data_IF_761601274796
#
_entry.id   IF_761601274796
#
_cell.length_a   1.000
_cell.length_b   1.000
_cell.length_c   1.000
_cell.angle_alpha   90.00
_cell.angle_beta   90.00
_cell.angle_gamma   90.00
#
_symmetry.space_group_name_H-M   'P 1'
#
loop_
_entity.id
_entity.type
_entity.pdbx_description
1 polymer ?
#
# COMPACT_ATOMS: atom_id res chain seq x y z
N UNK A 1 -16.77 -10.36 3.14
CA UNK A 1 -17.22 -8.96 3.80
C UNK A 1 -16.17 -8.13 4.16
N UNK A 2 -16.12 -7.23 4.09
CA UNK A 2 -15.46 -6.06 4.86
C UNK A 2 -16.16 -5.13 6.30
N UNK A 3 -15.46 -5.27 7.45
CA UNK A 3 -16.55 -4.36 8.20
C UNK A 3 -15.22 -3.14 8.57
N UNK A 4 -15.95 -2.59 9.30
CA UNK A 4 -15.31 -0.97 9.64
C UNK A 4 -15.57 -1.52 11.37
N UNK A 5 -13.92 -1.86 12.29
CA UNK A 5 -14.29 -2.44 13.56
C UNK A 5 -13.73 -0.70 14.71
N UNK A 6 -13.23 0.34 13.95
CA UNK A 6 -12.77 1.17 14.86
C UNK A 6 -12.06 2.39 14.36
N UNK A 7 -12.35 4.01 14.80
CA UNK A 7 -12.06 4.55 14.06
C UNK A 7 -11.19 5.98 15.00
N UNK A 8 -10.47 6.69 14.27
CA UNK A 8 -9.51 7.47 15.35
C UNK A 8 -8.57 8.74 14.85
N UNK A 9 -8.02 9.59 15.47
CA UNK A 9 -7.70 10.98 14.81
C UNK A 9 -5.76 10.20 14.94
N UNK A 10 -5.08 10.40 13.90
CA UNK A 10 -3.59 10.00 13.80
C UNK A 10 -2.51 11.22 13.94
N UNK A 11 -2.43 11.59 14.40
CA UNK A 11 -0.57 12.90 13.92
C UNK A 11 0.12 12.28 13.64
N UNK A 12 0.72 12.92 12.14
CA UNK A 12 1.94 12.29 11.90
C UNK A 12 2.75 13.53 11.75
N UNK A 13 3.88 13.33 11.52
CA UNK A 13 4.60 14.51 11.03
C UNK A 13 3.51 15.20 9.24
N UNK A 14 3.43 14.27 8.73
CA UNK A 14 2.49 15.06 7.45
C UNK A 14 1.07 15.62 7.67
N UNK A 15 0.96 15.84 9.02
CA UNK A 15 -0.39 16.18 9.05
C UNK A 15 -1.31 15.20 9.88
N UNK A 16 -2.58 15.54 10.00
CA UNK A 16 -3.64 14.53 11.27
C UNK A 16 -4.54 13.97 9.91
N UNK A 17 -4.84 12.69 10.21
CA UNK A 17 -5.07 11.35 9.45
C UNK A 17 -6.49 11.08 10.57
N UNK A 18 -7.31 10.66 9.89
CA UNK A 18 -9.16 10.05 10.04
C UNK A 18 -8.23 8.33 10.22
N UNK A 19 -7.57 8.02 10.88
CA UNK A 19 -7.34 6.02 11.18
C UNK A 19 -8.27 5.57 11.16
N UNK A 20 -8.47 4.37 10.66
CA UNK A 20 -9.74 3.32 10.55
C UNK A 20 -9.30 1.91 10.31
N UNK A 21 -9.72 0.97 11.17
CA UNK A 21 -9.39 -0.21 10.97
C UNK A 21 -10.31 -0.75 10.54
N UNK A 22 -9.82 -1.66 10.07
CA UNK A 22 -10.69 -2.77 8.88
C UNK A 22 -10.49 -4.48 9.02
N UNK A 23 -11.78 -4.94 8.86
CA UNK A 23 -11.79 -6.27 9.18
C UNK A 23 -12.22 -7.19 7.98
N UNK A 24 -11.69 -8.39 7.31
CA UNK A 24 -12.12 -9.09 6.54
C UNK A 24 -12.68 -10.52 6.29
N UNK A 25 -12.43 -10.54 8.12
CA UNK A 25 -13.14 -12.13 8.23
C UNK A 25 -11.38 -13.07 8.09
N UNK A 26 -9.91 -12.40 8.28
CA UNK A 26 -8.81 -12.87 8.51
C UNK A 26 -7.82 -12.15 9.09
N UNK A 27 -7.88 -11.15 8.35
CA UNK A 27 -6.87 -9.92 8.87
C UNK A 27 -7.72 -8.55 8.91
N UNK A 28 -6.64 -7.60 9.78
CA UNK A 28 -6.95 -6.56 9.76
C UNK A 28 -6.48 -5.72 9.44
N UNK A 29 -6.85 -4.23 8.90
CA UNK A 29 -5.82 -3.89 7.28
C UNK A 29 -6.36 -2.11 8.29
N UNK A 30 -5.57 -1.96 7.65
CA UNK A 30 -5.33 -0.36 8.73
C UNK A 30 -5.56 0.99 7.18
N UNK A 31 -6.07 1.65 7.83
CA UNK A 31 -6.08 2.99 6.82
C UNK A 31 -6.21 3.94 7.86
N UNK A 32 -5.27 5.27 6.37
CA UNK A 32 -5.27 6.46 6.85
C UNK A 32 -5.88 7.35 5.81
N UNK A 33 -6.65 8.45 6.48
CA UNK A 33 -7.36 9.13 5.37
C UNK A 33 -7.26 10.31 5.75
N UNK A 34 -6.74 11.40 4.96
CA UNK A 34 -6.84 12.35 5.04
C UNK A 34 -7.85 13.61 4.13
N UNK A 35 -8.22 14.42 4.66
CA UNK A 35 -9.82 15.28 3.86
C UNK A 35 -10.74 14.20 4.06
N UNK A 36 -11.63 14.86 2.90
CA UNK A 36 -12.71 14.04 2.78
C UNK A 36 -13.34 13.13 1.55
N UNK A 37 -12.47 12.01 1.32
CA UNK A 37 -12.34 11.76 0.15
C UNK A 37 -13.71 10.68 -0.59
N UNK A 38 -14.40 10.85 0.19
CA UNK A 38 -15.93 10.18 -0.29
C UNK A 38 -16.75 11.65 -1.48
N UNK A 39 -17.12 10.41 -1.86
CA UNK A 39 -17.62 11.30 -3.38
C UNK A 39 -16.55 12.19 -4.13
N UNK A 40 -15.57 11.83 -3.61
CA UNK A 40 -14.29 13.16 -4.81
C UNK A 40 -13.93 11.74 -6.38
N UNK A 41 -13.18 12.39 -6.60
CA UNK A 41 -12.87 11.48 -8.07
C UNK A 41 -11.21 12.09 -7.80
N UNK A 42 -10.17 11.09 -8.83
CA UNK A 42 -8.85 11.92 -8.54
C UNK A 42 -8.09 11.69 -7.11
N UNK A 43 -8.71 10.88 -6.17
CA UNK A 43 -8.49 10.82 -4.80
C UNK A 43 -6.73 9.97 -5.01
N UNK A 44 -5.68 10.77 -4.25
CA UNK A 44 -4.30 10.04 -4.06
C UNK A 44 -4.71 9.00 -3.37
N UNK A 45 -4.01 7.74 -3.68
CA UNK A 45 -4.07 6.72 -3.17
C UNK A 45 -2.88 5.34 -2.97
N UNK A 46 -2.50 5.43 -1.66
CA UNK A 46 -1.74 4.29 -1.81
C UNK A 46 -1.92 2.83 -0.67
N UNK A 47 -1.58 2.10 -1.97
CA UNK A 47 -1.71 0.48 -1.21
C UNK A 47 -0.38 0.19 -0.93
N UNK A 48 -0.18 0.24 0.53
CA UNK A 48 1.19 0.16 1.23
C UNK A 48 1.45 -1.32 1.78
N UNK A 49 2.07 -2.22 1.20
CA UNK A 49 2.19 -3.74 1.96
C UNK A 49 3.10 -3.59 3.02
N UNK A 50 3.18 -3.88 3.97
CA UNK A 50 3.83 -4.29 5.47
C UNK A 50 5.35 -4.31 4.92
N UNK A 51 6.49 -4.00 5.71
CA UNK A 51 7.95 -4.44 5.41
C UNK A 51 8.53 -4.21 7.27
N UNK A 52 8.71 -4.63 7.66
CA UNK A 52 9.12 -4.70 8.67
C UNK A 52 10.51 -4.25 9.43
N UNK A 53 11.62 -4.83 7.96
CA UNK A 53 12.86 -3.86 7.64
C UNK A 53 12.68 -2.20 8.16
N UNK A 54 11.87 -2.16 6.74
CA UNK A 54 12.18 -1.04 6.58
C UNK A 54 11.24 0.01 7.41
N UNK A 55 9.96 -0.28 7.86
CA UNK A 55 9.36 0.51 8.92
C UNK A 55 9.65 0.84 10.33
N UNK A 56 10.35 -0.50 11.06
CA UNK A 56 10.33 -0.66 12.57
C UNK A 56 12.22 -0.58 12.35
N UNK A 57 12.69 -1.40 11.71
CA UNK A 57 13.84 -1.55 12.07
C UNK A 57 15.60 -0.43 11.08
N UNK A 58 14.46 0.24 10.01
CA UNK A 58 15.25 1.34 9.09
C UNK A 58 16.23 0.85 8.76
N UNK A 59 16.07 -0.48 8.20
CA UNK A 59 17.18 -1.07 6.96
C UNK A 59 17.06 -0.34 5.95
N UNK A 60 18.53 -0.18 4.95
CA UNK A 60 18.54 0.63 3.96
C UNK A 60 18.75 -0.43 2.58
N UNK A 61 18.14 -1.91 2.64
CA UNK A 61 17.93 -2.97 2.13
C UNK A 61 17.13 -2.41 1.13
N UNK A 62 16.06 -1.59 1.56
CA UNK A 62 14.64 -1.34 0.49
C UNK A 62 14.39 -0.04 0.92
N UNK A 63 13.35 0.53 0.29
CA UNK A 63 12.96 1.74 0.13
C UNK A 63 11.54 1.70 0.81
N UNK A 64 11.24 0.83 1.41
CA UNK A 64 9.74 0.86 1.52
C UNK A 64 9.11 2.03 2.79
N UNK A 65 10.39 2.16 3.47
CA UNK A 65 9.92 3.53 4.71
C UNK A 65 9.94 4.96 3.74
N UNK A 66 10.88 5.21 2.65
CA UNK A 66 11.00 6.38 1.88
C UNK A 66 9.38 6.14 1.07
N UNK A 67 8.85 5.12 0.39
CA UNK A 67 7.83 5.27 -0.47
C UNK A 67 6.92 5.64 0.51
N UNK A 68 6.63 5.00 1.91
CA UNK A 68 5.74 5.72 2.85
C UNK A 68 5.99 7.24 2.83
N UNK A 69 6.90 7.61 3.35
CA UNK A 69 7.21 9.28 3.32
C UNK A 69 6.85 9.83 2.24
N UNK A 70 7.26 9.30 1.27
CA UNK A 70 7.00 9.91 -0.33
C UNK A 70 5.02 10.44 -0.51
N UNK A 71 4.64 9.03 0.08
CA UNK A 71 3.10 9.33 -0.48
C UNK A 71 2.47 9.85 0.88
N UNK A 72 2.57 9.65 1.87
CA UNK A 72 2.34 10.91 2.71
C UNK A 72 2.63 12.50 2.77
N UNK A 73 3.79 12.57 1.97
CA UNK A 73 3.95 13.83 1.80
C UNK A 73 3.25 14.69 0.37
N UNK A 74 3.05 13.47 -0.40
CA UNK A 74 2.22 13.57 -1.47
C UNK A 74 0.73 14.30 -1.04
N UNK A 75 0.00 13.07 -0.13
CA UNK A 75 -1.30 13.62 0.00
C UNK A 75 -1.69 14.68 1.15
N UNK A 76 -0.82 15.05 2.10
CA UNK A 76 0.11 15.97 2.50
C UNK A 76 -0.52 17.39 1.61
N UNK A 77 0.38 17.56 0.55
CA UNK A 77 0.54 18.53 -0.76
C UNK A 77 -1.18 18.50 -1.50
N UNK A 78 -1.53 17.53 -1.44
CA UNK A 78 -3.11 17.32 -2.11
C UNK A 78 -4.43 17.49 -1.15
N UNK A 79 -3.82 18.27 0.48
CA UNK A 79 -4.70 17.83 1.42
C UNK A 79 -5.82 17.26 1.75
N UNK A 80 -5.99 16.25 0.63
CA UNK A 80 -6.78 14.53 0.17
C UNK A 80 -6.21 13.22 -0.19
N UNK A 81 -6.31 12.46 0.24
CA UNK A 81 -5.75 11.15 0.01
C UNK A 81 -5.90 10.12 1.25
N UNK A 82 -5.83 8.88 0.91
CA UNK A 82 -5.91 7.70 1.70
C UNK A 82 -4.65 6.92 1.56
N UNK A 83 -4.27 6.70 2.33
CA UNK A 83 -3.21 5.00 2.75
C UNK A 83 -3.57 3.68 3.29
N UNK A 84 -3.83 2.50 2.52
CA UNK A 84 -4.61 1.40 3.09
C UNK A 84 -2.78 0.61 3.35
N UNK A 85 -2.59 0.40 4.85
CA UNK A 85 -1.95 -0.20 5.31
C UNK A 85 -2.14 -2.13 5.03
N UNK A 86 -1.16 -2.68 4.44
CA UNK A 86 -1.72 -4.09 4.17
C UNK A 86 -1.01 -4.76 4.98
N UNK A 87 -0.73 -5.99 5.44
CA UNK A 87 0.01 -6.94 6.51
C UNK A 87 0.04 -7.86 4.78
N UNK A 88 1.13 -7.60 4.59
CA UNK A 88 2.04 -8.50 3.27
C UNK A 88 3.36 -8.35 3.00
N UNK A 89 4.33 -8.72 4.12
CA UNK A 89 5.62 -8.78 4.63
C UNK A 89 6.18 -10.14 3.17
N UNK A 90 7.28 -9.75 3.26
CA UNK A 90 8.11 -10.61 1.90
C UNK A 90 7.03 -10.64 0.55
N UNK A 91 6.48 -9.61 -0.27
CA UNK A 91 5.41 -9.75 -0.88
C UNK A 91 4.45 -10.82 -1.01
N UNK A 92 3.43 -11.05 0.36
CA UNK A 92 2.36 -11.41 0.68
C UNK A 92 3.27 -13.18 1.02
N UNK A 93 3.98 -13.72 1.11
CA UNK A 93 4.84 -14.69 1.41
C UNK A 93 5.02 -14.79 2.86
N UNK A 94 5.27 -13.90 3.15
CA UNK A 94 5.45 -13.53 4.70
C UNK A 94 6.88 -13.28 5.25
N UNK A 95 7.42 -13.25 6.70
CA UNK A 95 8.69 -13.18 6.90
C UNK A 95 9.38 -14.36 6.95
N UNK A 96 9.30 -15.53 7.31
CA UNK A 96 9.39 -17.04 7.11
C UNK A 96 10.64 -16.92 5.47
N UNK A 97 9.29 -16.88 4.30
CA UNK A 97 9.64 -16.55 3.00
C UNK A 97 10.60 -16.01 2.58
N UNK A 98 10.58 -14.72 3.65
CA UNK A 98 11.13 -13.58 3.09
C UNK A 98 12.68 -14.07 3.70
N UNK A 99 12.97 -14.81 4.61
CA UNK A 99 14.51 -15.09 5.54
C UNK A 99 14.83 -16.24 5.04
N UNK A 100 13.98 -17.55 4.31
CA UNK A 100 14.71 -18.43 3.41
C UNK A 100 15.14 -17.96 2.41
N UNK A 101 14.61 -16.93 1.50
CA UNK A 101 15.33 -16.62 0.44
C UNK A 101 16.67 -15.53 0.25
N UNK A 102 16.58 -15.32 1.77
CA UNK A 102 18.07 -14.46 1.42
C UNK A 102 19.38 -15.14 1.08
N UNK A 103 19.41 -16.06 1.32
CA UNK A 103 20.89 -17.09 0.70
C UNK A 103 20.98 -16.97 -1.05
N UNK A 104 19.75 -16.95 -1.86
CA UNK A 104 19.53 -17.13 -3.14
C UNK A 104 19.75 -15.79 -3.57
N UNK A 105 19.27 -14.53 -2.95
CA UNK A 105 19.36 -12.97 -3.24
C UNK A 105 20.86 -12.66 -2.83
N UNK A 106 21.55 -13.41 -1.76
CA UNK A 106 22.89 -13.24 -1.64
C UNK A 106 23.65 -13.50 -2.70
N UNK A 107 23.36 -14.57 -3.59
CA UNK A 107 23.74 -15.11 -4.63
C UNK A 107 23.54 -14.63 -5.84
N UNK A 108 23.17 -13.25 -5.96
CA UNK A 108 22.43 -12.54 -7.24
C UNK A 108 21.07 -12.46 -7.84
N UNK A 109 20.52 -13.61 -7.01
CA UNK A 109 19.14 -13.77 -7.51
C UNK A 109 18.60 -12.66 -7.71
N UNK A 110 17.41 -12.42 -8.52
CA UNK A 110 16.42 -11.00 -8.20
C UNK A 110 14.94 -11.43 -7.04
N UNK A 111 14.60 -10.92 -6.33
CA UNK A 111 14.20 -11.21 -5.31
C UNK A 111 12.70 -12.13 -5.60
N UNK A 112 12.24 -11.54 -6.62
CA UNK A 112 11.10 -13.03 -6.98
C UNK A 112 11.55 -14.15 -7.96
N UNK A 113 12.94 -14.08 -8.13
CA UNK A 113 13.48 -15.83 -8.42
C UNK A 113 14.15 -16.37 -7.03
N UNK A 114 14.55 -15.72 -6.34
CA UNK A 114 14.86 -15.46 -4.83
C UNK A 114 13.93 -16.81 -3.96
N UNK A 115 12.82 -16.30 -4.28
CA UNK A 115 11.39 -16.39 -3.93
C UNK A 115 11.05 -17.68 -3.97
N UNK A 116 10.80 -18.02 -5.93
CA UNK A 116 10.88 -19.57 -6.21
C UNK A 116 11.77 -20.40 -6.10
N UNK A 117 12.88 -20.01 -5.99
CA UNK A 117 14.17 -20.98 -5.71
C UNK A 117 13.68 -21.23 -4.03
N UNK A 118 13.46 -20.68 -3.52
CA UNK A 118 13.00 -21.00 -1.76
C UNK A 118 11.70 -21.87 -1.61
N UNK A 119 10.93 -21.68 -2.93
CA UNK A 119 9.72 -22.68 -2.39
C UNK A 119 8.30 -21.91 -2.33
N UNK A 120 8.33 -20.51 -2.56
CA UNK A 120 7.54 -19.76 -2.61
C UNK A 120 7.17 -18.52 -3.58
N UNK A 121 5.56 -18.12 -4.34
CA UNK A 121 5.16 -17.44 -5.23
C UNK A 121 6.22 -16.79 -5.50
N UNK A 122 6.32 -15.93 -6.34
CA UNK A 122 7.41 -14.32 -6.99
C UNK A 122 6.60 -13.65 -5.95
N UNK A 123 5.36 -13.58 -6.26
CA UNK A 123 4.13 -12.52 -5.80
C UNK A 123 2.89 -13.14 -5.31
N UNK A 124 2.70 -13.03 -3.61
CA UNK A 124 1.79 -13.81 -2.96
C UNK A 124 0.57 -12.72 -3.24
N UNK A 125 0.83 -11.62 -2.83
CA UNK A 125 -0.30 -10.52 -2.50
C UNK A 125 -1.64 -10.56 -3.16
N UNK A 126 -2.39 -9.88 -2.42
CA UNK A 126 -3.97 -10.06 -2.86
C UNK A 126 -4.36 -9.00 -2.59
N UNK A 127 -4.82 -7.85 -3.21
CA UNK A 127 -5.44 -6.42 -3.17
C UNK A 127 -6.85 -6.62 -3.27
N UNK A 128 -7.82 -7.06 -3.09
CA UNK A 128 -9.40 -7.44 -3.18
C UNK A 128 -9.95 -6.51 -1.95
N UNK A 129 -8.96 -6.78 -0.55
CA UNK A 129 -9.24 -6.34 0.39
C UNK A 129 -9.21 -4.71 0.39
N UNK A 130 -8.26 -4.12 -0.24
CA UNK A 130 -8.02 -2.77 -0.84
C UNK A 130 -9.35 -2.44 -1.53
N UNK A 131 -9.96 -3.08 -2.72
CA UNK A 131 -10.84 -2.43 -3.44
C UNK A 131 -11.88 -2.71 -2.62
N UNK A 132 -12.69 -3.40 -1.59
CA UNK A 132 -13.43 -3.32 -0.75
C UNK A 132 -13.56 -2.01 0.07
N UNK A 133 -12.84 -2.02 0.56
CA UNK A 133 -12.37 -0.62 1.40
C UNK A 133 -12.56 0.61 0.56
N UNK A 134 -11.61 0.43 -0.43
CA UNK A 134 -12.46 1.73 -1.47
C UNK A 134 -13.77 2.17 -1.86
N UNK A 135 -14.81 1.01 -1.99
CA UNK A 135 -15.91 1.20 -2.33
C UNK A 135 -16.50 1.63 -0.81
N UNK A 136 -16.43 1.28 0.23
CA UNK A 136 -16.81 1.71 1.25
C UNK A 136 -16.37 2.70 1.63
N UNK A 137 -15.46 3.42 1.39
CA UNK A 137 -15.02 4.54 1.44
C UNK A 137 -15.90 5.43 0.38
N UNK A 138 -16.19 4.62 -0.10
CA UNK A 138 -17.42 5.59 -1.32
C UNK A 138 -16.46 6.59 -2.48
N UNK A 139 -15.48 6.57 -2.25
CA UNK A 139 -14.60 7.30 -3.42
C UNK A 139 -14.87 7.04 -4.75
N UNK A 140 -15.21 8.00 -6.07
CA UNK A 140 -15.94 7.61 -7.37
C UNK A 140 -14.27 7.49 -8.21
N UNK A 141 -13.21 7.79 -7.69
CA UNK A 141 -12.24 7.00 -8.30
C UNK A 141 -10.93 7.80 -8.01
N UNK A 142 -9.59 7.04 -8.30
CA UNK A 142 -8.51 6.98 -7.37
C UNK A 142 -7.17 6.81 -7.98
N UNK A 143 -6.26 7.91 -8.02
CA UNK A 143 -4.82 8.21 -8.58
C UNK A 143 -3.87 7.47 -7.78
N UNK A 144 -3.17 6.18 -8.71
CA UNK A 144 -2.90 5.16 -7.46
C UNK A 144 -0.75 5.63 -7.66
N UNK A 145 -0.52 6.04 -6.23
CA UNK A 145 0.77 6.20 -5.94
C UNK A 145 1.29 4.50 -6.20
N UNK A 146 1.51 4.25 -7.56
CA UNK A 146 2.16 3.01 -7.22
C UNK A 146 2.98 2.84 -8.61
N UNK A 147 4.25 2.08 -8.54
CA UNK A 147 4.57 0.87 -9.81
C UNK A 147 4.18 -0.23 -10.13
N UNK A 148 3.54 -0.82 -9.31
CA UNK A 148 3.05 -2.66 -9.09
C UNK A 148 1.78 -2.57 -9.86
N UNK A 149 1.64 -2.78 -11.26
CA UNK A 149 0.85 -3.06 -12.21
C UNK A 149 -0.25 -4.08 -11.41
N UNK A 150 0.16 -4.71 -10.62
CA UNK A 150 -1.06 -6.17 -10.01
C UNK A 150 -2.16 -5.26 -9.49
N UNK A 151 -1.68 -3.91 -8.90
CA UNK A 151 -2.53 -3.41 -7.34
C UNK A 151 -3.28 -2.50 -8.67
N UNK A 152 -3.32 -1.76 -9.49
CA UNK A 152 -4.02 -1.15 -10.99
C UNK A 152 -4.69 -2.29 -11.50
N UNK A 153 -3.97 -3.32 -11.69
CA UNK A 153 -4.96 -4.44 -12.50
C UNK A 153 -6.43 -4.75 -11.43
N UNK A 154 -5.71 -5.15 -9.89
CA UNK A 154 -6.87 -5.81 -9.49
C UNK A 154 -7.93 -4.55 -8.98
N UNK A 155 -7.70 -3.61 -9.00
CA UNK A 155 -8.82 -2.58 -8.66
C UNK A 155 -9.74 -2.55 -9.60
N UNK A 156 -9.32 -2.85 -10.90
CA UNK A 156 -9.61 -2.17 -12.06
C UNK A 156 -10.90 -3.52 -12.39
N UNK A 157 -9.77 -4.36 -12.13
CA UNK A 157 -11.18 -5.85 -12.10
C UNK A 157 -12.08 -6.02 -10.99
N UNK A 158 -11.97 -5.45 -9.60
CA UNK A 158 -12.97 -4.96 -8.64
C UNK A 158 -13.95 -4.36 -9.06
N UNK A 159 -13.96 -2.96 -9.90
CA UNK A 159 -14.74 -1.98 -10.42
C UNK A 159 -14.28 -0.31 -9.69
N UNK A 160 -13.31 -0.61 -9.33
CA UNK A 160 -12.81 0.72 -8.94
C UNK A 160 -12.15 1.93 -9.90
N UNK A 161 -12.60 2.50 -10.20
CA UNK A 161 -12.42 3.68 -11.54
C UNK A 161 -10.71 4.26 -11.22
N UNK A 162 -10.16 3.72 -11.44
CA UNK A 162 -7.94 4.71 -11.57
C UNK A 162 -8.53 6.08 -12.53
N UNK A 163 -7.98 6.93 -12.12
CA UNK A 163 -7.62 8.33 -12.74
C UNK A 163 -6.09 8.03 -12.87
N UNK A 164 -5.46 9.18 -14.09
CA UNK A 164 -4.18 8.77 -14.20
C UNK A 164 -3.36 9.51 -13.09
N UNK A 165 -2.39 9.05 -12.66
CA UNK A 165 -1.75 9.43 -11.91
C UNK A 165 -1.02 11.14 -11.95
N UNK A 166 -1.46 11.82 -11.22
CA UNK A 166 -0.87 13.88 -11.80
C UNK A 166 0.16 13.54 -11.95
N UNK A 167 0.58 14.21 -13.21
CA UNK A 167 1.90 13.85 -13.77
C UNK A 167 3.20 14.85 -12.93
N UNK A 168 3.82 14.78 -12.51
CA UNK A 168 4.76 15.00 -11.64
C UNK A 168 5.27 16.70 -12.26
N UNK A 169 4.94 17.76 -11.72
CA UNK A 169 5.82 18.60 -12.00
C UNK A 169 6.93 18.66 -10.81
N UNK A 170 7.95 17.84 -11.51
CA UNK A 170 9.25 17.60 -11.03
C UNK A 170 10.09 18.30 -12.46
N UNK A 171 9.67 19.94 -12.43
CA UNK A 171 11.46 20.63 -13.99
C UNK A 171 12.57 20.05 -12.80
N UNK A 172 13.19 19.11 -13.44
CA UNK A 172 14.26 18.94 -12.88
C UNK A 172 15.05 20.05 -13.06
N UNK A 173 15.92 20.94 -11.88
CA UNK A 173 16.48 21.52 -11.59
C UNK A 173 18.32 21.21 -10.94
#
# INVERSE_FOLDING_TARGET
MIHRLAEGALKTRFGEYREILYYDGQKETIVMVMGSPEGQKEVLCRIHSSCIYGHVFNSVECDCRQQMEAAQQLIQEAGCGIIILMDQEGKGNGHLALMKSQGFKKAGMRQAEAYMAAGYADDARDFRAAAKILKDLEVKSVSLITDNPLKAKTLEDLGIPLAPYPASNTSAS
#
